data_IF_178992449519
#
_entry.id   IF_178992449519
#
_cell.length_a   1.000
_cell.length_b   1.000
_cell.length_c   1.000
_cell.angle_alpha   90.00
_cell.angle_beta   90.00
_cell.angle_gamma   90.00
#
_symmetry.space_group_name_H-M   'P 1'
#
loop_
_entity.id
_entity.type
_entity.pdbx_description
1 polymer ?
#
# COMPACT_ATOMS: atom_id res chain seq x y z
N UNK A 1 -13.04 12.23 -15.23
CA UNK A 1 -12.37 11.35 -14.56
C UNK A 1 -10.83 11.87 -13.87
N UNK A 2 -10.98 11.38 -12.67
CA UNK A 2 -10.05 12.34 -11.94
C UNK A 2 -8.71 11.41 -12.25
N UNK A 3 -7.60 11.51 -11.92
CA UNK A 3 -6.48 10.60 -12.15
C UNK A 3 -5.75 11.04 -10.91
N UNK A 4 -5.49 9.92 -10.23
CA UNK A 4 -4.44 9.36 -8.76
C UNK A 4 -2.75 9.03 -9.38
N UNK A 5 -2.22 9.38 -8.70
CA UNK A 5 -0.83 9.29 -8.41
C UNK A 5 -0.43 8.77 -7.28
N UNK A 6 0.80 8.17 -7.35
CA UNK A 6 1.54 7.99 -5.77
C UNK A 6 2.62 8.94 -5.43
N UNK A 7 2.77 9.43 -4.47
CA UNK A 7 4.08 10.34 -4.44
C UNK A 7 5.19 10.30 -3.22
N UNK A 8 4.91 9.55 -2.36
CA UNK A 8 6.23 8.80 -1.40
C UNK A 8 5.97 7.33 -0.97
N UNK A 9 6.55 6.78 -1.11
CA UNK A 9 6.16 5.31 -0.11
C UNK A 9 7.43 5.26 1.23
N UNK A 10 6.37 5.35 2.26
CA UNK A 10 7.82 4.93 3.19
C UNK A 10 7.63 3.26 4.31
N UNK A 11 8.79 2.78 4.39
CA UNK A 11 8.07 1.34 4.62
C UNK A 11 9.51 1.48 5.91
N UNK A 12 8.60 1.07 6.91
CA UNK A 12 9.12 0.69 8.65
C UNK A 12 8.67 -0.62 8.86
N UNK A 13 9.44 -1.27 9.36
CA UNK A 13 9.41 -2.96 9.92
C UNK A 13 10.46 -3.53 10.52
N UNK A 14 10.44 -4.65 10.12
CA UNK A 14 11.51 -5.80 10.76
C UNK A 14 11.41 -6.77 9.38
N UNK A 15 12.50 -7.13 8.41
CA UNK A 15 12.51 -7.74 8.04
C UNK A 15 13.70 -9.15 8.26
N UNK A 16 13.94 -10.43 8.03
CA UNK A 16 14.79 -11.12 8.64
C UNK A 16 14.27 -12.31 7.85
N UNK A 17 15.74 -12.94 7.27
CA UNK A 17 16.02 -13.89 6.21
C UNK A 17 16.54 -14.92 7.09
N UNK A 18 16.17 -16.44 7.30
CA UNK A 18 16.85 -17.50 8.06
C UNK A 18 16.70 -18.63 7.32
N UNK A 19 17.74 -18.78 7.49
CA UNK A 19 17.57 -20.31 6.68
C UNK A 19 18.11 -21.56 7.75
N UNK A 20 17.47 -22.48 7.24
CA UNK A 20 16.47 -23.51 8.37
C UNK A 20 17.48 -25.10 7.98
N UNK A 21 17.67 -26.29 7.89
CA UNK A 21 18.04 -27.24 7.96
C UNK A 21 17.50 -28.07 6.57
N UNK A 22 18.48 -28.33 5.52
CA UNK A 22 17.96 -28.81 4.37
C UNK A 22 17.81 -27.20 3.63
N UNK A 23 18.67 -26.44 3.67
CA UNK A 23 18.29 -25.30 2.89
C UNK A 23 17.52 -24.46 2.77
N UNK A 24 16.34 -24.51 3.09
CA UNK A 24 15.12 -23.74 3.18
C UNK A 24 15.11 -22.42 4.12
N UNK A 25 15.22 -21.52 3.39
CA UNK A 25 15.28 -20.14 3.35
C UNK A 25 13.78 -19.79 3.87
N UNK A 26 13.65 -18.75 5.26
CA UNK A 26 12.33 -18.76 5.71
C UNK A 26 12.38 -16.93 5.45
N UNK A 27 11.38 -16.04 5.09
CA UNK A 27 11.28 -15.03 4.86
C UNK A 27 10.62 -14.50 6.14
N UNK A 28 10.74 -13.94 7.33
CA UNK A 28 10.15 -13.73 8.58
C UNK A 28 10.09 -11.42 8.05
N UNK A 29 9.14 -11.54 7.89
CA UNK A 29 8.56 -9.68 7.74
C UNK A 29 7.28 -9.67 8.31
N UNK A 30 7.36 -8.37 9.07
CA UNK A 30 6.43 -7.54 9.43
C UNK A 30 6.52 -5.87 9.58
N UNK A 31 5.87 -5.41 8.52
CA UNK A 31 5.76 -4.47 7.65
C UNK A 31 4.57 -3.71 7.90
N UNK A 32 5.36 -2.03 7.73
CA UNK A 32 4.03 -0.99 8.01
C UNK A 32 4.09 -0.52 6.59
N UNK A 33 3.63 -0.05 5.80
CA UNK A 33 3.23 0.78 4.86
C UNK A 33 2.66 2.00 4.67
N UNK A 34 3.28 3.22 4.88
CA UNK A 34 2.82 4.68 4.41
C UNK A 34 3.63 5.24 3.29
N UNK A 35 2.10 5.69 2.48
CA UNK A 35 2.40 5.96 1.36
C UNK A 35 1.51 7.13 1.08
N UNK A 36 2.21 8.67 0.52
CA UNK A 36 1.20 9.46 0.15
C UNK A 36 1.16 9.54 -1.29
N UNK A 37 -0.38 9.89 -1.26
CA UNK A 37 -0.55 10.07 -2.68
C UNK A 37 -1.60 11.72 -2.99
N UNK A 38 -1.68 11.70 -4.25
CA UNK A 38 -2.36 13.12 -5.11
C UNK A 38 -3.00 12.68 -5.85
N UNK A 39 -4.22 13.49 -5.83
CA UNK A 39 -5.33 12.87 -7.34
C UNK A 39 -5.85 14.67 -7.45
N UNK A 40 -6.10 14.34 -8.97
CA UNK A 40 -6.47 15.43 -9.70
C UNK A 40 -8.03 15.87 -10.15
N UNK A 41 -8.76 16.31 -9.35
CA UNK A 41 -10.36 16.32 -9.03
C UNK A 41 -10.82 17.25 -10.31
N UNK A 42 -11.98 16.98 -10.72
CA UNK A 42 -12.25 18.01 -12.19
C UNK A 42 -13.13 19.12 -11.73
N UNK A 43 -12.45 20.55 -11.96
CA UNK A 43 -13.28 21.19 -11.56
C UNK A 43 -12.20 22.34 -10.60
N UNK A 44 -11.14 21.29 -9.72
CA UNK A 44 -10.33 22.06 -9.01
C UNK A 44 -8.91 22.31 -9.63
N UNK A 45 -8.58 23.47 -8.72
CA UNK A 45 -7.38 24.17 -9.61
C UNK A 45 -6.18 23.68 -8.75
N UNK A 46 -6.12 22.89 -7.81
CA UNK A 46 -5.44 22.61 -7.19
C UNK A 46 -5.77 20.74 -7.33
N UNK A 47 -4.13 19.91 -7.10
CA UNK A 47 -3.95 18.42 -6.53
C UNK A 47 -4.64 18.25 -4.68
N UNK A 48 -5.79 17.33 -5.16
CA UNK A 48 -6.36 16.74 -3.51
C UNK A 48 -4.92 15.87 -3.18
N UNK A 49 -4.83 16.25 -1.60
CA UNK A 49 -3.53 14.76 -1.55
C UNK A 49 -4.10 14.19 -0.34
N UNK A 50 -3.59 13.24 0.11
CA UNK A 50 -4.01 12.09 0.72
C UNK A 50 -2.68 11.29 1.24
N UNK A 51 -3.05 9.91 1.66
CA UNK A 51 -2.23 9.06 2.58
C UNK A 51 -2.83 7.70 2.66
N UNK A 52 -2.30 6.85 2.20
CA UNK A 52 -2.41 5.21 2.22
C UNK A 52 -2.13 4.89 3.69
N UNK A 53 -2.63 3.39 4.45
CA UNK A 53 -1.63 3.21 5.12
C UNK A 53 -2.40 1.15 5.46
N UNK A 54 -1.11 0.51 5.43
CA UNK A 54 -0.93 -0.71 6.16
C UNK A 54 -0.70 -0.74 6.91
N UNK A 55 -0.70 -0.97 8.19
CA UNK A 55 -0.51 -1.57 9.62
C UNK A 55 0.10 -3.27 10.07
N UNK A 56 -0.71 -3.77 9.00
CA UNK A 56 -0.10 -4.81 8.94
C UNK A 56 -0.12 -5.82 7.20
N UNK A 57 1.78 -5.86 6.67
CA UNK A 57 2.00 -6.56 6.05
C UNK A 57 2.92 -7.79 6.55
N UNK A 58 2.65 -8.98 6.94
CA UNK A 58 3.36 -9.81 7.21
C UNK A 58 3.96 -11.12 6.59
N UNK A 59 4.13 -12.15 7.17
CA UNK A 59 4.75 -13.50 6.13
C UNK A 59 3.67 -14.62 6.78
N UNK A 60 2.57 -14.15 7.28
CA UNK A 60 1.73 -15.34 7.77
C UNK A 60 -0.34 -14.33 7.40
N UNK A 61 0.36 -12.95 7.57
CA UNK A 61 -1.20 -12.75 6.04
C UNK A 61 -1.43 -13.46 5.56
N UNK A 62 -3.42 -13.61 5.22
CA UNK A 62 -3.26 -14.31 4.29
C UNK A 62 -3.78 -13.04 2.69
N UNK A 63 -3.08 -13.25 1.62
CA UNK A 63 -3.49 -12.70 0.46
C UNK A 63 -4.93 -12.18 0.15
N UNK A 64 -5.02 -10.63 0.60
CA UNK A 64 -6.16 -9.97 0.95
C UNK A 64 -6.51 -9.61 2.30
N UNK A 65 -6.16 -9.83 3.16
CA UNK A 65 -6.46 -9.28 4.39
C UNK A 65 -5.89 -7.76 4.96
N UNK A 66 -5.14 -7.44 4.04
CA UNK A 66 -4.76 -5.43 4.26
C UNK A 66 -5.77 -5.07 5.10
N UNK A 67 -5.32 -3.80 5.95
CA UNK A 67 -6.80 -3.36 6.55
C UNK A 67 -5.66 -2.00 5.80
N UNK A 68 -6.46 -1.36 5.03
CA UNK A 68 -6.21 0.04 3.87
C UNK A 68 -6.49 0.69 5.04
N UNK A 69 -5.97 2.01 5.12
CA UNK A 69 -6.78 3.05 5.74
C UNK A 69 -6.03 4.44 4.62
N UNK A 70 -7.06 4.96 4.20
CA UNK A 70 -7.14 6.01 3.15
C UNK A 70 -7.79 7.27 3.72
N UNK A 71 -6.46 8.05 4.08
CA UNK A 71 -6.98 9.40 4.32
C UNK A 71 -6.89 10.36 3.12
N UNK A 72 -7.69 11.73 3.30
CA UNK A 72 -7.65 12.75 2.25
C UNK A 72 -7.45 13.98 3.19
N UNK A 73 -7.14 14.70 2.44
CA UNK A 73 -6.83 16.12 3.38
C UNK A 73 -7.71 16.97 2.92
N UNK A 74 -8.28 18.13 3.67
CA UNK A 74 -9.43 18.92 3.66
C UNK A 74 -11.09 18.36 3.35
N UNK A 75 -12.09 18.64 3.25
CA UNK A 75 -13.41 18.15 3.08
C UNK A 75 -13.94 18.72 1.58
N UNK A 76 -14.90 18.00 1.03
CA UNK A 76 -15.29 18.40 -0.16
C UNK A 76 -15.68 17.39 -1.16
N UNK A 77 -16.89 17.50 -1.94
CA UNK A 77 -16.47 16.45 -2.75
C UNK A 77 -15.97 16.07 -3.89
N UNK A 78 -15.24 16.72 -4.26
CA UNK A 78 -13.69 16.48 -4.98
C UNK A 78 -13.16 15.77 -4.08
N UNK A 79 -12.36 16.30 -2.54
CA UNK A 79 -11.89 14.58 -1.71
C UNK A 79 -12.60 14.01 -1.22
N UNK A 80 -13.62 13.65 -1.63
CA UNK A 80 -14.86 12.68 -1.46
C UNK A 80 -14.41 11.69 -2.49
N UNK A 81 -14.54 12.49 -3.63
CA UNK A 81 -14.20 11.31 -5.19
C UNK A 81 -13.25 10.75 -5.09
N UNK A 82 -12.18 11.91 -5.35
CA UNK A 82 -10.85 11.21 -4.91
C UNK A 82 -10.11 10.29 -3.95
N UNK A 83 -10.79 10.51 -2.91
CA UNK A 83 -10.63 8.90 -1.72
C UNK A 83 -10.97 7.87 -2.31
N UNK A 84 -12.24 8.03 -2.62
CA UNK A 84 -13.10 6.55 -3.19
C UNK A 84 -12.40 6.38 -4.03
N UNK A 85 -11.89 6.73 -4.80
CA UNK A 85 -11.24 5.99 -6.68
C UNK A 85 -9.68 5.34 -5.63
N UNK A 86 -9.35 6.46 -4.69
CA UNK A 86 -7.86 5.68 -4.29
C UNK A 86 -8.32 4.47 -3.39
N UNK A 87 -9.52 4.68 -2.71
CA UNK A 87 -10.26 3.16 -2.02
C UNK A 87 -10.03 1.98 -2.61
N UNK A 88 -10.78 2.27 -3.93
CA UNK A 88 -11.18 1.05 -4.90
C UNK A 88 -9.50 1.08 -5.51
N UNK A 89 -9.33 2.04 -6.70
CA UNK A 89 -8.33 1.88 -7.43
C UNK A 89 -6.73 1.73 -7.14
N UNK A 90 -6.58 2.94 -6.43
CA UNK A 90 -5.19 2.22 -5.74
C UNK A 90 -4.79 1.48 -4.64
N UNK A 91 -6.39 0.92 -3.74
CA UNK A 91 -5.54 -0.45 -2.84
C UNK A 91 -5.44 -1.22 -4.02
N UNK A 92 -6.36 -1.82 -4.93
CA UNK A 92 -6.61 -2.99 -5.63
C UNK A 92 -4.80 -2.97 -6.62
N UNK A 93 -4.17 -1.83 -6.74
CA UNK A 93 -2.99 -1.75 -7.02
C UNK A 93 -2.35 -2.17 -6.52
N UNK A 94 -2.13 -1.70 -5.25
CA UNK A 94 -1.00 -1.69 -4.36
C UNK A 94 -1.09 -3.51 -3.64
N UNK A 95 -2.34 -3.75 -3.59
CA UNK A 95 -2.11 -5.63 -3.00
C UNK A 95 -1.99 -6.36 -4.36
N UNK A 96 -1.65 -5.78 -5.48
CA UNK A 96 -0.65 -6.82 -6.56
C UNK A 96 0.86 -6.46 -6.39
N UNK A 97 1.03 -5.27 -6.00
CA UNK A 97 2.60 -5.02 -5.94
C UNK A 97 2.41 -5.62 -4.48
N UNK A 98 2.27 -5.91 -3.22
CA UNK A 98 2.36 -6.10 -2.20
C UNK A 98 2.19 -7.84 -2.61
N UNK A 99 1.20 -8.38 -3.10
CA UNK A 99 1.65 -9.85 -3.58
C UNK A 99 2.89 -10.30 -4.30
N UNK A 100 3.39 -9.48 -5.40
CA UNK A 100 4.51 -9.61 -5.83
C UNK A 100 5.18 -9.46 -4.85
N UNK A 101 5.59 -8.63 -4.06
CA UNK A 101 6.66 -8.50 -3.31
C UNK A 101 6.59 -9.47 -2.19
N UNK A 102 5.12 -9.80 -1.46
CA UNK A 102 5.52 -11.46 -0.81
C UNK A 102 5.86 -12.40 -1.67
N UNK A 103 6.14 -12.67 -3.11
CA UNK A 103 6.04 -13.88 -3.57
C UNK A 103 7.72 -13.58 -4.26
N UNK A 104 8.53 -12.43 -4.20
CA UNK A 104 9.46 -12.79 -4.37
C UNK A 104 10.57 -12.80 -3.00
N UNK A 105 9.85 -12.00 -1.74
CA UNK A 105 10.43 -12.66 0.08
C UNK A 105 10.37 -14.17 -0.18
N UNK A 106 9.52 -14.77 -0.70
CA UNK A 106 9.49 -16.20 -0.67
C UNK A 106 10.42 -17.05 -1.64
N UNK A 107 10.16 -16.37 -3.20
CA UNK A 107 11.21 -16.95 -4.30
C UNK A 107 12.76 -17.18 -3.85
N UNK A 108 13.22 -15.81 -3.20
CA UNK A 108 14.36 -15.71 -2.72
C UNK A 108 14.94 -16.27 -1.57
N UNK A 109 13.71 -16.98 -0.84
CA UNK A 109 13.75 -18.21 0.31
C UNK A 109 13.99 -19.80 -0.15
#
# INVERSE_FOLDING_TARGET
MGQTSMAGIDMTGEAAMTTRKGNRKLAVYDLKLTMAWEGTAEGEPAPVKGTVKVEEFASGSDEGDYMWEVTVEGSGAAQSAAKRAMEVAGTAQLSRLLSSLAKELEDVS
#
